data_IF_292318986190
#
_entry.id   IF_292318986190
#
_cell.length_a   1.000
_cell.length_b   1.000
_cell.length_c   1.000
_cell.angle_alpha   90.00
_cell.angle_beta   90.00
_cell.angle_gamma   90.00
#
_symmetry.space_group_name_H-M   'P 1'
#
loop_
_entity.id
_entity.type
_entity.pdbx_description
1 polymer ?
#
# COMPACT_ATOMS: atom_id res chain seq x y z
N UNK A 1 14.30 -11.93 19.29
CA UNK A 1 13.93 -10.85 20.04
C UNK A 1 12.66 -10.74 19.11
N UNK A 2 11.92 -9.81 19.65
CA UNK A 2 10.45 -9.45 19.58
C UNK A 2 10.86 -8.72 18.66
N UNK A 3 9.93 -8.83 17.75
CA UNK A 3 9.79 -8.16 16.21
C UNK A 3 9.12 -6.28 16.56
N UNK A 4 9.94 -5.47 16.51
CA UNK A 4 9.46 -3.89 16.48
C UNK A 4 8.07 -3.60 15.31
N UNK A 5 6.91 -3.45 15.13
CA UNK A 5 6.06 -2.96 14.94
C UNK A 5 6.49 -2.21 14.10
N UNK A 6 6.56 -1.99 12.63
CA UNK A 6 7.20 -1.17 11.48
C UNK A 6 6.05 0.07 10.87
N UNK A 7 6.53 0.71 11.11
CA UNK A 7 5.60 2.55 10.89
C UNK A 7 5.70 2.32 8.98
N UNK A 8 4.34 2.89 8.56
CA UNK A 8 4.42 2.56 6.89
C UNK A 8 4.30 3.96 6.18
N UNK A 9 5.74 4.21 6.92
CA UNK A 9 6.17 5.54 6.38
C UNK A 9 7.60 5.81 5.47
N UNK A 10 7.91 6.39 4.84
CA UNK A 10 9.12 6.55 3.80
C UNK A 10 10.50 6.38 5.07
N UNK A 11 11.19 5.40 4.77
CA UNK A 11 12.57 5.00 5.36
C UNK A 11 13.79 6.29 5.05
N UNK A 12 14.03 7.02 5.38
CA UNK A 12 14.88 8.45 5.10
C UNK A 12 16.67 7.51 5.24
N UNK A 13 16.82 6.64 6.16
CA UNK A 13 18.07 6.16 5.95
C UNK A 13 18.40 4.99 4.59
N UNK A 14 19.15 5.37 4.29
CA UNK A 14 19.36 5.05 2.24
C UNK A 14 20.01 3.48 2.19
N UNK A 15 20.47 3.14 3.19
CA UNK A 15 20.95 1.66 3.94
C UNK A 15 19.74 0.78 4.42
N UNK A 16 19.19 1.54 5.11
CA UNK A 16 17.78 0.95 5.53
C UNK A 16 16.86 0.70 4.51
N UNK A 17 17.17 1.50 4.15
CA UNK A 17 15.34 1.50 2.84
C UNK A 17 15.64 0.53 2.04
N UNK A 18 17.42 0.62 1.28
CA UNK A 18 17.79 -0.35 -0.18
C UNK A 18 17.76 -2.15 1.16
N UNK A 19 18.41 -2.28 2.04
CA UNK A 19 18.20 -3.35 2.57
C UNK A 19 16.01 -3.81 2.80
N UNK A 20 15.54 -3.17 3.30
CA UNK A 20 13.95 -3.49 3.38
C UNK A 20 13.48 -3.72 2.29
N UNK A 21 14.28 -2.73 0.88
CA UNK A 21 13.39 -3.09 -0.49
C UNK A 21 13.54 -4.40 -0.97
N UNK A 22 14.97 -4.83 -0.80
CA UNK A 22 15.42 -5.73 -0.90
C UNK A 22 14.65 -7.21 -0.64
N UNK A 23 14.80 -6.77 0.69
CA UNK A 23 13.94 -8.23 1.47
C UNK A 23 12.44 -8.16 0.86
N UNK A 24 11.14 -6.97 1.25
CA UNK A 24 10.08 -6.83 0.66
C UNK A 24 9.81 -6.97 -0.92
N UNK A 25 10.50 -6.36 -1.49
CA UNK A 25 10.74 -7.46 -3.24
C UNK A 25 10.75 -8.80 -3.24
N UNK A 26 11.58 -9.41 -2.75
CA UNK A 26 11.77 -10.68 -2.72
C UNK A 26 10.09 -11.19 -2.25
N UNK A 27 10.06 -10.86 -0.98
CA UNK A 27 8.70 -11.55 0.12
C UNK A 27 7.41 -11.09 -0.88
N UNK A 28 7.16 -10.29 -1.68
CA UNK A 28 5.93 -9.79 -2.55
C UNK A 28 6.41 -10.80 -3.66
N UNK A 29 7.46 -11.15 -4.64
CA UNK A 29 7.46 -11.97 -5.60
C UNK A 29 6.99 -13.15 -4.89
N UNK A 30 7.59 -13.79 -3.62
CA UNK A 30 6.99 -14.62 -2.98
C UNK A 30 5.52 -15.53 -3.13
N UNK A 31 5.11 -13.95 -2.44
CA UNK A 31 3.73 -14.33 -2.23
C UNK A 31 2.86 -14.42 -3.44
N UNK A 32 3.08 -13.60 -4.54
CA UNK A 32 2.22 -13.78 -5.62
C UNK A 32 2.37 -15.18 -5.99
N UNK A 33 3.47 -15.23 -6.30
CA UNK A 33 3.90 -17.21 -7.03
C UNK A 33 2.94 -18.17 -6.07
N UNK A 34 2.72 -17.96 -4.37
CA UNK A 34 2.03 -18.60 -3.58
C UNK A 34 1.02 -18.67 -3.93
N UNK A 35 0.41 -17.73 -3.78
CA UNK A 35 -0.87 -16.89 -4.28
C UNK A 35 -1.65 -17.31 -5.75
N UNK A 36 -0.75 -17.10 -6.66
CA UNK A 36 -1.06 -18.37 -8.08
C UNK A 36 -1.09 -19.22 -8.11
N UNK A 37 -0.37 -20.73 -7.14
CA UNK A 37 -0.74 -21.57 -6.92
C UNK A 37 -1.70 -21.98 -6.18
N UNK A 38 -1.84 -21.38 -4.82
CA UNK A 38 -2.79 -22.22 -3.70
C UNK A 38 -4.04 -21.58 -4.13
N UNK A 39 -4.11 -20.55 -4.95
CA UNK A 39 -5.95 -20.09 -5.58
C UNK A 39 -6.23 -20.48 -7.10
N UNK A 40 -4.94 -21.08 -7.35
CA UNK A 40 -5.58 -21.32 -9.44
C UNK A 40 -5.64 -19.61 -9.71
N UNK A 41 -5.46 -18.40 -9.58
CA UNK A 41 -5.23 -17.32 -9.93
C UNK A 41 -4.06 -17.16 -10.65
N UNK A 42 -4.48 -16.14 -12.32
CA UNK A 42 -3.26 -15.42 -12.26
C UNK A 42 -3.11 -14.24 -11.86
N UNK A 43 -1.91 -14.10 -11.46
CA UNK A 43 -1.93 -12.69 -10.76
C UNK A 43 0.40 -12.38 -11.17
N UNK A 44 0.27 -10.96 -11.28
CA UNK A 44 1.71 -10.34 -11.59
C UNK A 44 2.22 -9.28 -10.99
N UNK A 45 3.30 -9.02 -10.92
CA UNK A 45 3.97 -7.57 -10.64
C UNK A 45 4.55 -7.09 -11.33
N UNK A 46 4.64 -5.85 -11.43
CA UNK A 46 5.95 -5.24 -12.32
C UNK A 46 6.18 -3.94 -11.27
N UNK A 47 7.84 -4.37 -10.43
CA UNK A 47 8.34 -3.30 -9.54
C UNK A 47 9.42 -2.32 -10.53
N UNK A 48 9.33 -1.27 -10.36
CA UNK A 48 10.28 0.00 -10.69
C UNK A 48 11.01 -0.03 -8.74
N UNK A 49 12.25 -0.16 -8.99
CA UNK A 49 13.55 0.58 -8.65
C UNK A 49 14.06 1.80 -9.12
N UNK A 50 14.78 2.36 -7.77
CA UNK A 50 15.26 3.55 -8.15
C UNK A 50 16.84 2.98 -8.60
N UNK A 51 17.39 1.83 -8.20
CA UNK A 51 19.00 0.93 -8.56
C UNK A 51 19.19 0.14 -9.41
N UNK A 52 17.77 -0.09 -9.96
CA UNK A 52 17.50 -0.51 -11.44
C UNK A 52 16.58 -0.06 -12.48
N UNK A 53 17.80 -0.07 -13.43
CA UNK A 53 16.73 0.44 -14.49
C UNK A 53 15.85 0.10 -15.48
N UNK A 54 15.38 -0.98 -15.08
CA UNK A 54 14.82 -2.40 -15.68
C UNK A 54 13.64 -2.86 -14.65
N UNK A 55 12.51 -2.82 -14.79
CA UNK A 55 11.31 -2.85 -13.70
C UNK A 55 11.65 -4.89 -13.21
N UNK A 56 10.91 -4.75 -12.50
CA UNK A 56 11.67 -6.30 -11.39
C UNK A 56 10.00 -7.11 -12.14
N UNK A 57 10.38 -8.02 -12.74
CA UNK A 57 8.37 -8.51 -13.26
C UNK A 57 8.87 -10.27 -12.59
N UNK A 58 7.46 -10.40 -12.67
CA UNK A 58 6.47 -11.75 -12.30
C UNK A 58 5.31 -12.07 -12.51
N UNK A 59 5.16 -13.53 -13.32
CA UNK A 59 6.14 -14.50 -13.23
C UNK A 59 7.24 -13.84 -14.26
N UNK A 60 6.85 -14.09 -15.51
CA UNK A 60 7.84 -13.83 -16.35
C UNK A 60 7.35 -12.55 -17.23
N UNK A 61 7.97 -12.31 -18.29
CA UNK A 61 7.75 -10.96 -19.01
C UNK A 61 6.57 -11.16 -19.62
N UNK A 62 6.18 -12.75 -20.55
CA UNK A 62 5.30 -13.24 -21.33
C UNK A 62 4.21 -13.40 -20.28
N UNK A 63 4.53 -13.91 -18.88
CA UNK A 63 3.27 -14.06 -18.20
C UNK A 63 2.59 -12.64 -17.50
N UNK A 64 3.00 -11.90 -17.07
CA UNK A 64 2.60 -10.47 -17.02
C UNK A 64 1.71 -9.77 -18.42
N UNK A 65 2.73 -9.80 -19.45
CA UNK A 65 1.89 -9.36 -20.69
C UNK A 65 0.56 -10.23 -20.88
N UNK A 66 0.56 -11.77 -20.71
CA UNK A 66 -0.48 -12.08 -20.27
C UNK A 66 -1.56 -11.82 -19.68
N UNK A 67 -1.20 -11.98 -18.34
CA UNK A 67 -2.61 -11.00 -17.11
C UNK A 67 -2.85 -10.17 -17.51
N UNK A 68 -1.74 -8.65 -18.21
CA UNK A 68 -1.97 -7.26 -18.76
C UNK A 68 -3.27 -7.28 -19.98
N UNK A 69 -3.06 -8.55 -20.65
CA UNK A 69 -3.96 -8.42 -21.69
C UNK A 69 -5.52 -9.23 -21.60
N UNK A 70 -5.48 -10.17 -20.65
CA UNK A 70 -6.67 -10.75 -20.07
C UNK A 70 -7.50 -9.24 -19.38
N UNK A 71 -7.00 -8.68 -17.92
CA UNK A 71 -7.12 -7.48 -17.39
C UNK A 71 -7.45 -6.28 -18.62
N UNK A 72 -6.96 -6.11 -19.88
CA UNK A 72 -7.77 -5.26 -20.89
C UNK A 72 -8.97 -5.69 -21.31
N UNK A 73 -8.98 -6.74 -21.28
CA UNK A 73 -10.60 -7.19 -22.09
C UNK A 73 -12.08 -7.06 -20.97
N UNK A 74 -11.54 -7.19 -19.74
CA UNK A 74 -12.31 -6.74 -18.79
C UNK A 74 -13.28 -5.44 -18.85
N UNK A 75 -14.40 -5.09 -18.70
CA UNK A 75 -14.89 -3.79 -18.50
C UNK A 75 -14.11 -2.93 -18.23
N UNK A 76 -14.05 -1.27 -18.11
CA UNK A 76 -13.42 -0.39 -17.22
C UNK A 76 -14.26 -0.60 -15.87
N UNK A 77 -15.79 -0.79 -15.84
CA UNK A 77 -16.47 -0.48 -14.34
C UNK A 77 -15.82 -1.68 -13.56
N UNK A 78 -15.79 -3.34 -14.05
CA UNK A 78 -15.91 -4.55 -13.57
C UNK A 78 -13.63 -4.01 -12.67
N UNK A 79 -12.89 -3.65 -13.81
CA UNK A 79 -11.50 -3.40 -13.52
C UNK A 79 -11.33 -2.24 -12.67
N UNK A 80 -12.23 -0.92 -12.47
CA UNK A 80 -12.49 -0.24 -11.22
C UNK A 80 -12.75 -0.24 -9.90
N UNK A 81 -13.42 -1.16 -10.16
CA UNK A 81 -14.43 -2.23 -8.75
C UNK A 81 -13.17 -2.05 -7.24
N UNK A 82 -12.31 -2.63 -7.44
CA UNK A 82 -11.16 -2.82 -6.63
C UNK A 82 -9.54 -2.49 -7.17
N UNK A 83 -9.49 -1.51 -7.78
CA UNK A 83 -8.20 -0.78 -8.23
C UNK A 83 -7.83 0.21 -6.76
N UNK A 84 -6.80 -0.12 -6.11
CA UNK A 84 -5.80 0.80 -5.45
C UNK A 84 -4.84 1.18 -5.89
N UNK A 85 -5.37 2.68 -6.05
CA UNK A 85 -4.03 3.18 -6.69
C UNK A 85 -3.39 4.08 -5.32
N UNK A 86 -2.21 4.67 -5.57
CA UNK A 86 -1.64 5.16 -4.49
C UNK A 86 -1.95 6.20 -4.22
N UNK A 87 -2.84 7.51 -5.43
CA UNK A 87 -3.71 8.53 -5.29
C UNK A 87 -5.03 7.92 -4.04
N UNK A 88 -5.76 6.91 -4.12
CA UNK A 88 -6.73 6.59 -3.50
C UNK A 88 -6.32 6.15 -2.58
N UNK A 89 -5.55 5.20 -2.08
CA UNK A 89 -4.94 5.58 -0.81
C UNK A 89 -4.56 6.50 0.42
N UNK A 90 -3.76 7.69 -0.43
CA UNK A 90 -3.17 8.85 0.02
C UNK A 90 -4.64 9.84 0.70
N UNK A 91 -5.60 9.77 -0.37
CA UNK A 91 -6.41 10.25 -0.11
C UNK A 91 -7.48 9.92 0.77
N UNK A 92 -8.06 8.39 0.72
CA UNK A 92 -8.31 7.56 2.37
C UNK A 92 -7.41 8.37 3.55
N UNK A 93 -6.13 8.15 3.27
CA UNK A 93 -4.93 8.37 4.43
C UNK A 93 -5.36 9.80 5.03
N UNK A 94 -5.93 10.92 4.50
CA UNK A 94 -6.09 12.19 4.39
C UNK A 94 -7.43 12.19 5.59
N UNK A 95 -8.39 11.63 4.77
CA UNK A 95 -10.19 11.64 5.37
C UNK A 95 -9.76 10.82 6.56
N UNK A 96 -8.80 9.79 6.98
CA UNK A 96 -8.79 9.59 8.18
C UNK A 96 -8.14 10.11 9.24
N UNK A 97 -7.07 10.79 9.07
CA UNK A 97 -6.28 11.36 9.36
C UNK A 97 -6.90 13.32 10.16
N UNK A 98 -7.84 13.65 8.91
CA UNK A 98 -8.75 14.67 9.44
C UNK A 98 -10.09 14.36 10.56
N UNK A 99 -10.37 12.99 10.09
CA UNK A 99 -11.04 12.74 11.13
C UNK A 99 -10.53 13.13 12.45
N UNK A 100 -9.36 12.20 12.49
CA UNK A 100 -8.90 11.93 13.95
C UNK A 100 -8.69 13.67 14.61
N UNK A 101 -8.25 14.37 13.61
CA UNK A 101 -7.91 16.02 13.98
C UNK A 101 -9.18 16.77 14.83
N UNK A 102 -10.08 16.55 13.75
CA UNK A 102 -11.79 16.74 14.13
C UNK A 102 -12.04 16.29 15.64
N UNK A 103 -11.75 15.01 15.84
CA UNK A 103 -12.20 14.34 16.67
C UNK A 103 -11.68 14.83 17.85
N UNK A 104 -9.90 15.28 18.02
CA UNK A 104 -9.44 16.25 19.01
C UNK A 104 -9.75 17.50 19.64
N UNK A 105 -9.81 18.17 18.53
CA UNK A 105 -10.46 19.27 18.46
C UNK A 105 -11.86 19.71 19.22
N UNK A 106 -12.31 19.00 18.89
CA UNK A 106 -14.25 18.77 19.54
C UNK A 106 -13.80 18.38 20.96
N UNK A 107 -12.89 17.64 21.16
CA UNK A 107 -12.64 16.98 22.75
C UNK A 107 -11.61 17.96 23.45
N UNK A 108 -11.08 19.06 23.10
CA UNK A 108 -10.46 20.03 23.64
C UNK A 108 -11.54 20.99 24.02
N UNK A 109 -12.29 21.38 22.76
CA UNK A 109 -13.45 22.42 23.09
C UNK A 109 -14.37 21.97 24.45
N UNK A 110 -14.84 20.63 24.18
CA UNK A 110 -15.66 20.05 25.40
C UNK A 110 -14.80 20.27 26.90
N UNK A 111 -13.52 19.91 27.03
CA UNK A 111 -13.05 20.07 28.31
C UNK A 111 -12.56 21.71 28.89
N UNK A 112 -12.49 22.47 27.41
CA UNK A 112 -12.79 24.23 27.98
C UNK A 112 -14.12 24.68 28.58
N UNK A 113 -15.37 24.15 27.87
CA UNK A 113 -16.58 24.22 28.41
C UNK A 113 -16.93 23.83 29.73
N UNK A 114 -16.58 22.69 29.68
CA UNK A 114 -16.43 22.17 31.50
C UNK A 114 -15.56 22.97 32.34
N UNK A 115 -14.61 23.37 31.88
CA UNK A 115 -13.16 24.29 33.06
C UNK A 115 -14.46 25.34 33.34
N UNK A 116 -14.93 25.97 32.23
CA UNK A 116 -15.72 27.26 32.56
C UNK A 116 -16.97 27.10 33.36
N UNK A 117 -17.53 26.21 33.25
CA UNK A 117 -18.85 25.72 34.30
C UNK A 117 -18.36 25.75 35.56
N UNK A 118 -17.21 25.50 36.13
CA UNK A 118 -16.99 25.40 37.13
C UNK A 118 -15.96 26.27 37.91
N UNK A 119 -16.09 27.33 37.24
CA UNK A 119 -15.71 29.13 37.73
C UNK A 119 -16.87 29.71 37.67
#
# INVERSE_FOLDING_TARGET
MARKKVDLTYITNDSKRRATLKKRKNGLIKNIDEISILCGIEACAIIYTSDDPQPKVCPSDQGVQNVLSRFRRVSELEQSKKILSQESFLSEKIVKAQAQLKKLSNGIKKKETTLLMFQ
#
